data_IF_903846698782
#
_entry.id   IF_903846698782
#
_cell.length_a   1.000
_cell.length_b   1.000
_cell.length_c   1.000
_cell.angle_alpha   90.00
_cell.angle_beta   90.00
_cell.angle_gamma   90.00
#
_symmetry.space_group_name_H-M   'P 1'
#
loop_
_entity.id
_entity.type
_entity.pdbx_description
1 polymer ?
#
# COMPACT_ATOMS: atom_id res chain seq x y z
N UNK A 1 1.85 26.95 -46.28
CA UNK A 1 1.93 25.47 -45.57
C UNK A 1 0.59 24.89 -46.89
N UNK A 2 1.13 23.89 -47.54
CA UNK A 2 0.57 22.80 -48.04
C UNK A 2 -1.09 22.17 -47.69
N UNK A 3 -2.23 22.25 -48.09
CA UNK A 3 -3.55 22.02 -47.88
C UNK A 3 -3.73 20.13 -47.42
N UNK A 4 -2.55 19.65 -47.80
CA UNK A 4 -2.09 18.25 -47.19
C UNK A 4 -2.13 17.63 -45.40
N UNK A 5 -1.69 18.71 -45.06
CA UNK A 5 -1.00 18.95 -43.20
C UNK A 5 -2.56 19.19 -42.77
N UNK A 6 -2.98 19.77 -43.25
CA UNK A 6 -4.54 20.32 -42.86
C UNK A 6 -5.13 19.30 -43.24
N UNK A 7 -5.88 18.31 -43.83
CA UNK A 7 -6.35 17.11 -43.98
C UNK A 7 -6.04 15.99 -42.91
N UNK A 8 -4.69 16.06 -42.91
CA UNK A 8 -3.71 14.96 -42.01
C UNK A 8 -4.16 15.21 -40.63
N UNK A 9 -4.09 16.50 -40.30
CA UNK A 9 -4.27 16.42 -38.84
C UNK A 9 -5.90 16.56 -38.48
N UNK A 10 -6.72 16.85 -39.75
CA UNK A 10 -8.65 16.82 -39.46
C UNK A 10 -8.85 15.51 -39.53
N UNK A 11 -8.14 14.39 -40.21
CA UNK A 11 -7.83 12.81 -40.02
C UNK A 11 -8.14 12.27 -38.92
N UNK A 12 -6.73 12.77 -38.68
CA UNK A 12 -6.33 12.24 -36.74
C UNK A 12 -7.36 12.77 -36.09
N UNK A 13 -8.59 14.05 -35.44
CA UNK A 13 -8.94 14.21 -34.54
C UNK A 13 -10.45 13.49 -35.02
N UNK A 14 -10.57 13.32 -36.07
CA UNK A 14 -11.80 12.37 -36.61
C UNK A 14 -11.83 11.27 -36.37
N UNK A 15 -10.97 10.31 -36.22
CA UNK A 15 -10.60 9.32 -35.69
C UNK A 15 -10.78 9.05 -34.34
N UNK A 16 -9.95 9.76 -33.65
CA UNK A 16 -9.91 10.00 -31.76
C UNK A 16 -11.04 10.44 -31.41
N UNK A 17 -11.93 11.27 -32.12
CA UNK A 17 -13.25 11.53 -31.39
C UNK A 17 -14.12 9.95 -31.95
N UNK A 18 -13.83 9.37 -32.85
CA UNK A 18 -14.98 8.09 -33.36
C UNK A 18 -14.36 7.31 -32.06
N UNK A 19 -13.02 6.81 -31.52
CA UNK A 19 -12.59 6.21 -30.91
C UNK A 19 -13.57 6.31 -29.69
N UNK A 20 -12.85 7.68 -28.91
CA UNK A 20 -13.68 8.28 -27.84
C UNK A 20 -15.19 8.11 -27.68
N UNK A 21 -16.01 7.86 -29.00
CA UNK A 21 -17.24 8.18 -29.23
C UNK A 21 -17.85 6.20 -28.88
N UNK A 22 -16.87 5.61 -29.31
CA UNK A 22 -17.04 3.88 -29.29
C UNK A 22 -16.96 3.81 -27.49
N UNK A 23 -15.85 4.25 -27.16
CA UNK A 23 -15.51 4.01 -25.27
C UNK A 23 -16.43 4.74 -24.55
N UNK A 24 -17.38 5.39 -25.25
CA UNK A 24 -18.30 6.21 -24.42
C UNK A 24 -19.94 4.90 -24.16
N UNK A 25 -19.99 4.25 -25.59
CA UNK A 25 -20.71 4.20 -25.90
C UNK A 25 -20.94 2.49 -25.10
N UNK A 26 -19.59 2.11 -25.55
CA UNK A 26 -19.21 0.40 -24.80
C UNK A 26 -19.21 0.75 -23.31
N UNK A 27 -19.76 1.66 -22.35
CA UNK A 27 -20.07 2.45 -21.38
C UNK A 27 -18.70 1.54 -19.80
N UNK A 28 -17.35 1.65 -20.93
CA UNK A 28 -16.15 1.05 -20.26
C UNK A 28 -15.78 2.43 -19.12
N UNK A 29 -16.29 3.48 -19.38
CA UNK A 29 -15.75 4.96 -18.54
C UNK A 29 -17.13 5.63 -18.10
N UNK A 30 -17.00 6.20 -17.11
CA UNK A 30 -18.08 7.44 -16.65
C UNK A 30 -17.49 8.92 -16.81
N UNK A 31 -17.61 9.24 -18.08
CA UNK A 31 -17.05 11.16 -18.87
C UNK A 31 -17.84 11.90 -17.65
N UNK A 32 -18.49 12.09 -16.43
CA UNK A 32 -19.19 12.74 -15.80
C UNK A 32 -19.12 13.82 -14.90
N UNK A 33 -17.88 12.76 -14.12
CA UNK A 33 -17.13 13.25 -13.02
C UNK A 33 -15.75 13.39 -13.51
N UNK A 34 -15.11 13.64 -14.25
CA UNK A 34 -13.51 14.02 -14.44
C UNK A 34 -13.84 15.30 -15.39
N UNK A 35 -14.37 15.39 -15.82
CA UNK A 35 -15.04 16.10 -17.30
C UNK A 35 -15.12 17.71 -16.59
N UNK A 36 -15.87 17.88 -15.46
CA UNK A 36 -16.26 18.81 -14.76
C UNK A 36 -15.62 20.34 -14.02
N UNK A 37 -14.85 19.92 -14.31
CA UNK A 37 -13.15 20.62 -13.81
C UNK A 37 -12.88 21.37 -15.05
N UNK A 38 -12.83 20.86 -16.78
CA UNK A 38 -12.55 21.39 -17.38
C UNK A 38 -12.63 22.32 -18.56
N UNK A 39 -13.93 22.74 -18.31
CA UNK A 39 -15.04 23.80 -18.72
C UNK A 39 -14.07 25.46 -18.79
N UNK A 40 -13.12 25.58 -18.55
CA UNK A 40 -12.29 26.63 -18.23
C UNK A 40 -10.48 26.82 -18.49
N UNK A 41 -10.00 25.48 -19.18
CA UNK A 41 -8.93 25.61 -19.59
C UNK A 41 -9.20 25.72 -20.86
N UNK A 42 -7.69 26.33 -21.51
CA UNK A 42 -7.60 26.41 -23.03
C UNK A 42 -7.33 25.24 -23.78
N UNK A 43 -7.53 25.23 -25.15
CA UNK A 43 -7.81 24.20 -26.16
C UNK A 43 -6.77 23.65 -26.33
N UNK A 44 -5.57 24.06 -26.33
CA UNK A 44 -4.27 23.20 -26.19
C UNK A 44 -3.98 22.20 -24.93
N UNK A 45 -4.52 22.98 -23.91
CA UNK A 45 -4.41 22.27 -22.53
C UNK A 45 -5.70 20.86 -22.40
N UNK A 46 -6.82 21.69 -22.80
CA UNK A 46 -8.12 20.56 -22.92
C UNK A 46 -7.21 19.37 -24.18
N UNK A 47 -6.63 19.75 -25.20
CA UNK A 47 -6.05 18.48 -26.05
C UNK A 47 -5.00 17.59 -25.81
N UNK A 48 -4.68 18.50 -24.70
CA UNK A 48 -2.84 17.60 -24.43
C UNK A 48 -3.68 16.39 -23.10
N UNK A 49 -5.19 16.86 -22.57
CA UNK A 49 -5.91 16.20 -21.71
C UNK A 49 -6.70 14.85 -22.21
N UNK A 50 -7.10 15.31 -23.03
CA UNK A 50 -7.82 14.62 -24.18
C UNK A 50 -6.79 13.61 -24.35
N UNK A 51 -5.30 13.75 -25.27
CA UNK A 51 -4.83 12.98 -25.51
C UNK A 51 -4.25 11.81 -23.89
N UNK A 52 -4.25 12.28 -23.05
CA UNK A 52 -3.61 11.97 -21.77
C UNK A 52 -4.48 10.43 -21.75
N UNK A 53 -5.77 11.48 -21.72
CA UNK A 53 -6.68 10.24 -21.11
C UNK A 53 -7.36 9.40 -22.35
N UNK A 54 -6.93 9.92 -23.91
CA UNK A 54 -7.41 8.87 -25.00
C UNK A 54 -6.29 7.36 -24.81
N UNK A 55 -4.99 8.03 -24.21
CA UNK A 55 -3.81 7.10 -24.09
C UNK A 55 -3.88 6.14 -22.63
N UNK A 56 -4.60 7.01 -21.37
CA UNK A 56 -5.20 5.94 -20.68
C UNK A 56 -6.37 5.15 -20.97
N UNK A 57 -6.38 5.35 -22.00
CA UNK A 57 -8.19 4.60 -22.15
C UNK A 57 -7.39 3.19 -22.92
N UNK A 58 -6.45 3.63 -23.54
CA UNK A 58 -5.43 2.62 -24.51
C UNK A 58 -5.06 1.29 -23.93
N UNK A 59 -5.08 1.62 -22.23
CA UNK A 59 -4.42 0.44 -21.41
C UNK A 59 -5.40 -0.50 -21.07
N UNK A 60 -4.89 -1.61 -21.32
CA UNK A 60 -5.87 -2.99 -21.02
C UNK A 60 -6.44 -2.77 -19.72
N UNK A 61 -7.53 -2.39 -19.28
CA UNK A 61 -8.32 -2.69 -18.20
C UNK A 61 -8.53 -4.04 -17.89
N UNK A 62 -7.96 -4.56 -16.64
CA UNK A 62 -7.69 -5.58 -16.23
C UNK A 62 -8.85 -5.91 -14.99
N UNK A 63 -9.50 -7.18 -14.63
CA UNK A 63 -10.10 -7.54 -13.78
C UNK A 63 -9.42 -8.08 -12.90
N UNK A 64 -9.34 -7.22 -11.37
CA UNK A 64 -8.36 -7.69 -10.74
C UNK A 64 -9.60 -8.35 -9.13
N UNK A 65 -8.87 -9.27 -8.61
CA UNK A 65 -9.94 -9.94 -7.65
C UNK A 65 -8.88 -9.54 -5.98
N UNK A 66 -8.63 -8.34 -5.31
CA UNK A 66 -7.99 -8.48 -4.09
C UNK A 66 -8.60 -9.97 -2.98
N UNK A 67 -7.47 -10.38 -2.14
CA UNK A 67 -8.19 -11.39 -1.49
C UNK A 67 -7.58 -10.97 -0.03
N UNK A 68 -7.74 -9.92 0.78
CA UNK A 68 -7.55 -10.15 1.60
C UNK A 68 -8.29 -10.17 3.06
N UNK A 69 -7.88 -9.93 4.17
CA UNK A 69 -8.36 -10.16 5.75
C UNK A 69 -8.82 -8.83 6.37
N UNK A 70 -8.51 -7.58 5.56
CA UNK A 70 -8.58 -6.13 6.23
C UNK A 70 -8.77 -5.38 4.75
N UNK A 71 -10.10 -4.53 5.16
CA UNK A 71 -10.16 -3.38 3.92
C UNK A 71 -10.78 -2.08 4.83
N UNK A 72 -10.73 -1.26 4.67
CA UNK A 72 -11.11 0.34 5.16
C UNK A 72 -12.58 0.48 4.56
N UNK A 73 -13.45 0.98 5.44
CA UNK A 73 -13.97 1.73 6.49
C UNK A 73 -14.38 -0.17 7.21
N UNK A 74 -14.40 -1.08 6.32
CA UNK A 74 -15.38 -2.31 6.67
C UNK A 74 -14.49 -3.26 7.68
N UNK A 75 -13.35 -3.41 7.78
CA UNK A 75 -12.60 -4.39 8.67
C UNK A 75 -11.46 -3.22 8.75
N UNK A 76 -10.88 -2.71 9.64
CA UNK A 76 -9.98 -2.08 9.76
C UNK A 76 -9.33 -2.21 11.19
N UNK A 77 -7.73 -3.02 11.05
CA UNK A 77 -7.62 -3.77 12.07
C UNK A 77 -5.88 -3.43 12.31
N UNK A 78 -5.11 -2.81 11.40
CA UNK A 78 -3.72 -2.64 10.49
C UNK A 78 -3.85 -1.87 9.56
N UNK A 79 -2.56 -1.39 9.36
CA UNK A 79 -2.19 -0.79 8.00
C UNK A 79 -2.54 -1.55 6.76
N UNK A 80 -2.96 -2.80 6.75
CA UNK A 80 -3.46 -3.48 5.31
C UNK A 80 -4.89 -2.73 4.98
N UNK A 81 -5.50 -2.05 6.08
CA UNK A 81 -6.93 -2.18 5.58
C UNK A 81 -6.99 -0.56 4.48
N UNK A 82 -5.99 0.21 5.26
CA UNK A 82 -6.24 1.45 4.64
C UNK A 82 -5.28 1.50 3.40
N UNK A 83 -4.59 0.41 2.93
CA UNK A 83 -3.88 0.11 1.71
C UNK A 83 -4.73 -0.60 0.61
N UNK A 84 -5.21 -2.15 1.20
CA UNK A 84 -6.35 -2.62 0.21
C UNK A 84 -7.24 -1.27 -0.12
N UNK A 85 -7.74 -0.45 0.34
CA UNK A 85 -9.45 0.59 0.27
C UNK A 85 -8.68 1.71 -0.92
N UNK A 86 -7.06 2.22 -0.39
CA UNK A 86 -6.21 3.82 -1.27
C UNK A 86 -5.89 2.76 -2.60
N UNK A 87 -5.49 1.81 -2.43
CA UNK A 87 -5.04 1.17 -3.94
C UNK A 87 -6.43 0.47 -4.65
N UNK A 88 -7.12 0.14 -4.13
CA UNK A 88 -8.34 -0.26 -4.81
C UNK A 88 -8.77 1.00 -5.97
N UNK A 89 -9.08 1.59 -4.84
CA UNK A 89 -9.60 3.16 -5.75
C UNK A 89 -9.03 4.15 -6.95
N UNK A 90 -7.40 3.77 -6.24
CA UNK A 90 -6.36 4.55 -7.17
C UNK A 90 -6.56 2.96 -9.00
N UNK A 91 -6.98 2.31 -8.25
CA UNK A 91 -6.42 1.08 -9.63
C UNK A 91 -8.09 1.24 -10.56
N UNK A 92 -8.98 1.47 -9.76
CA UNK A 92 -10.81 1.82 -10.30
C UNK A 92 -10.68 3.27 -11.22
N UNK A 93 -9.63 4.23 -10.43
CA UNK A 93 -9.66 5.54 -11.44
C UNK A 93 -8.44 5.20 -12.90
N UNK A 94 -7.83 4.42 -12.39
CA UNK A 94 -7.03 4.01 -13.86
C UNK A 94 -7.59 2.97 -14.46
N UNK A 95 -8.95 3.05 -14.16
CA UNK A 95 -10.30 2.40 -15.30
C UNK A 95 -9.68 0.36 -15.21
N UNK A 96 -9.33 -0.10 -14.33
CA UNK A 96 -9.32 -1.40 -13.67
C UNK A 96 -10.71 -1.97 -12.99
N UNK A 97 -11.18 -3.02 -13.55
CA UNK A 97 -12.49 -4.03 -12.49
C UNK A 97 -12.08 -4.02 -11.35
N UNK A 98 -12.05 -3.45 -10.52
CA UNK A 98 -11.28 -4.25 -8.91
C UNK A 98 -12.64 -5.08 -7.90
N UNK A 99 -12.44 -5.52 -7.32
CA UNK A 99 -12.96 -6.47 -6.87
C UNK A 99 -12.40 -6.98 -5.42
N UNK A 100 -12.79 -7.08 -4.37
CA UNK A 100 -12.20 -7.87 -2.91
C UNK A 100 -13.18 -8.46 -2.18
N UNK A 101 -12.41 -9.52 -2.14
CA UNK A 101 -12.85 -10.69 -1.05
C UNK A 101 -12.09 -10.42 0.39
N UNK A 102 -13.51 -10.58 1.05
CA UNK A 102 -12.97 -10.19 2.66
C UNK A 102 -13.75 -11.58 3.63
N UNK A 103 -13.62 -11.74 4.63
CA UNK A 103 -14.09 -12.48 5.73
C UNK A 103 -15.20 -11.53 6.21
N UNK A 104 -16.39 -11.91 6.25
CA UNK A 104 -17.54 -11.50 7.07
C UNK A 104 -17.68 -12.24 8.55
N UNK A 105 -16.74 -11.31 9.14
CA UNK A 105 -16.25 -11.96 10.85
C UNK A 105 -17.69 -11.59 11.67
N UNK A 106 -18.16 -10.42 11.09
CA UNK A 106 -19.64 -10.27 12.62
C UNK A 106 -20.38 -11.29 12.26
N UNK A 107 -20.29 -12.15 11.19
CA UNK A 107 -21.35 -13.48 10.77
C UNK A 107 -21.01 -14.47 10.88
N UNK A 108 -20.11 -14.91 11.42
CA UNK A 108 -18.83 -15.99 11.30
C UNK A 108 -19.54 -16.81 12.23
N UNK A 109 -19.96 -18.59 11.81
CA UNK A 109 -20.08 -19.23 12.30
C UNK A 109 -18.92 -19.63 13.63
N UNK A 110 -19.10 -19.93 14.61
CA UNK A 110 -18.29 -19.99 15.45
C UNK A 110 -17.78 -21.72 15.33
N UNK A 111 -19.21 -22.73 14.91
CA UNK A 111 -19.04 -23.49 15.35
C UNK A 111 -18.45 -24.38 13.57
N UNK A 112 -17.60 -23.48 13.21
CA UNK A 112 -17.33 -24.08 11.60
C UNK A 112 -15.98 -23.85 11.85
N UNK A 113 -15.22 -22.82 13.28
CA UNK A 113 -14.07 -22.86 13.57
C UNK A 113 -12.74 -23.89 13.66
N UNK A 114 -12.37 -24.67 12.81
CA UNK A 114 -11.41 -26.01 13.32
C UNK A 114 -10.74 -25.17 14.43
N UNK A 115 -10.32 -26.23 15.43
CA UNK A 115 -9.61 -26.15 16.13
C UNK A 115 -9.55 -24.80 17.30
N UNK A 116 -10.65 -24.18 17.32
CA UNK A 116 -11.18 -22.41 17.99
C UNK A 116 -10.80 -23.46 19.75
N UNK A 117 -9.74 -22.50 20.05
CA UNK A 117 -9.37 -22.60 21.49
C UNK A 117 -8.98 -21.45 22.00
N UNK A 118 -9.10 -21.26 23.21
CA UNK A 118 -8.38 -20.09 23.80
C UNK A 118 -7.13 -20.34 23.87
N UNK A 119 -6.18 -19.11 23.99
CA UNK A 119 -4.76 -19.04 24.55
C UNK A 119 -4.58 -18.20 26.01
N UNK A 120 -4.09 -19.38 26.56
CA UNK A 120 -3.57 -19.12 27.90
C UNK A 120 -2.53 -17.86 28.07
N UNK A 121 -2.53 -16.82 27.49
CA UNK A 121 -1.67 -15.93 27.49
C UNK A 121 -2.25 -14.59 28.67
N UNK A 122 -1.88 -13.63 29.20
CA UNK A 122 -1.91 -12.48 29.80
C UNK A 122 -1.56 -11.78 28.84
N UNK A 123 -2.80 -11.28 28.14
CA UNK A 123 -2.57 -10.03 27.60
C UNK A 123 -3.54 -8.64 28.05
N UNK A 124 -2.83 -7.89 27.83
CA UNK A 124 -4.07 -6.28 28.14
C UNK A 124 -3.70 -5.06 26.88
N UNK A 125 -4.63 -4.45 26.74
CA UNK A 125 -4.93 -3.60 26.00
C UNK A 125 -6.10 -2.52 26.31
N UNK A 126 -5.40 -1.24 25.85
CA UNK A 126 -5.94 0.18 27.00
C UNK A 126 -7.12 0.54 25.89
N UNK A 127 -7.98 0.88 26.67
CA UNK A 127 -9.74 0.54 25.94
C UNK A 127 -10.34 1.71 26.89
N UNK A 128 -10.70 2.97 26.41
CA UNK A 128 -11.38 3.91 27.39
C UNK A 128 -10.83 4.77 28.05
N UNK A 129 -9.50 4.63 28.11
CA UNK A 129 -8.10 5.09 29.37
C UNK A 129 -8.09 3.70 30.56
N UNK A 130 -8.20 2.93 30.15
CA UNK A 130 -8.74 2.17 31.44
C UNK A 130 -7.88 0.88 30.47
N UNK A 131 -7.19 -0.21 31.44
CA UNK A 131 -6.04 -1.00 30.74
C UNK A 131 -7.16 -2.46 31.09
N UNK A 132 -7.27 -3.39 30.01
CA UNK A 132 -8.46 -4.67 29.84
C UNK A 132 -7.56 -5.73 29.66
N UNK A 133 -7.66 -6.71 30.81
CA UNK A 133 -7.63 -8.13 30.37
C UNK A 133 -8.29 -8.80 29.11
N UNK A 134 -7.42 -9.12 28.02
CA UNK A 134 -8.08 -9.88 26.77
C UNK A 134 -7.86 -11.29 26.86
N UNK A 135 -8.78 -11.94 26.40
CA UNK A 135 -8.62 -13.65 26.40
C UNK A 135 -9.00 -13.81 24.39
N UNK A 136 -7.20 -14.05 23.94
CA UNK A 136 -7.29 -14.65 23.13
C UNK A 136 -7.68 -15.85 22.75
N UNK A 137 -8.34 -15.90 21.48
CA UNK A 137 -8.96 -17.39 20.71
C UNK A 137 -8.15 -17.44 19.36
N UNK A 138 -7.76 -18.96 19.07
CA UNK A 138 -7.33 -19.21 18.05
C UNK A 138 -8.09 -20.18 17.48
N UNK A 139 -8.14 -20.34 15.96
CA UNK A 139 -8.59 -21.46 15.29
C UNK A 139 -8.03 -21.30 13.63
N UNK A 140 -8.92 -22.42 12.82
CA UNK A 140 -8.59 -22.22 11.42
C UNK A 140 -10.15 -21.93 10.54
N UNK A 141 -10.51 -21.18 9.18
CA UNK A 141 -11.20 -21.01 8.83
C UNK A 141 -10.81 -21.31 7.13
N UNK A 142 -12.11 -21.76 6.35
CA UNK A 142 -12.00 -22.10 5.29
C UNK A 142 -11.89 -21.36 4.39
N UNK A 143 -11.86 -19.63 5.05
CA UNK A 143 -11.71 -18.50 3.83
C UNK A 143 -10.95 -18.41 2.74
N UNK A 144 -9.52 -18.82 2.65
CA UNK A 144 -8.70 -18.46 1.65
C UNK A 144 -9.33 -20.29 0.48
N UNK A 145 -9.73 -20.90 0.49
CA UNK A 145 -10.69 -21.82 -0.11
C UNK A 145 -11.42 -21.53 -0.68
N UNK A 146 -12.76 -20.79 0.17
CA UNK A 146 -13.47 -19.97 -0.30
C UNK A 146 -14.42 -19.13 -1.00
N UNK A 147 -12.91 -18.41 -0.61
CA UNK A 147 -12.28 -17.01 -1.85
C UNK A 147 -12.56 -17.64 -3.29
N UNK A 148 -11.75 -18.39 -3.40
CA UNK A 148 -11.31 -19.59 -4.93
C UNK A 148 -12.57 -20.21 -5.04
N UNK A 149 -13.62 -20.71 -4.46
CA UNK A 149 -15.06 -21.43 -4.78
C UNK A 149 -16.04 -20.50 -4.99
N UNK A 150 -16.15 -19.65 -4.60
CA UNK A 150 -16.78 -18.08 -4.54
C UNK A 150 -16.27 -17.75 -6.48
N UNK A 151 -15.27 -17.33 -6.59
CA UNK A 151 -14.52 -17.06 -8.00
C UNK A 151 -15.42 -17.93 -8.87
N UNK A 152 -14.98 -19.42 -8.77
CA UNK A 152 -15.99 -20.10 -9.74
C UNK A 152 -16.96 -20.28 -9.88
N UNK A 153 -17.85 -20.26 -8.33
CA UNK A 153 -19.32 -20.79 -8.60
C UNK A 153 -19.90 -19.27 -9.17
N UNK A 154 -19.49 -17.92 -9.28
CA UNK A 154 -19.88 -16.89 -9.51
C UNK A 154 -19.32 -16.45 -11.20
N UNK A 155 -18.59 -17.27 -11.80
CA UNK A 155 -18.10 -17.56 -12.92
C UNK A 155 -16.79 -16.37 -13.61
N UNK A 156 -16.71 -15.85 -12.05
CA UNK A 156 -15.56 -14.87 -12.57
C UNK A 156 -14.14 -15.53 -13.01
N UNK A 157 -13.42 -14.48 -14.07
CA UNK A 157 -12.31 -15.24 -14.62
C UNK A 157 -11.53 -13.63 -14.65
N UNK A 158 -11.29 -13.22 -13.57
CA UNK A 158 -9.92 -12.20 -13.49
C UNK A 158 -8.85 -12.54 -14.03
N UNK A 159 -8.19 -11.55 -14.60
CA UNK A 159 -6.97 -11.26 -15.21
C UNK A 159 -6.03 -11.52 -14.16
N UNK A 160 -6.37 -10.75 -12.97
CA UNK A 160 -5.36 -10.96 -11.59
C UNK A 160 -5.54 -11.32 -10.32
N UNK A 161 -5.16 -11.97 -9.45
CA UNK A 161 -5.16 -12.52 -8.33
C UNK A 161 -4.43 -11.44 -7.48
N UNK A 162 -4.40 -10.87 -6.38
CA UNK A 162 -3.76 -10.45 -5.54
C UNK A 162 -4.10 -10.83 -4.71
N UNK A 163 -3.22 -11.56 -3.93
CA UNK A 163 -3.61 -12.20 -2.68
C UNK A 163 -2.67 -11.57 -1.25
N UNK A 164 -2.96 -10.83 -0.20
CA UNK A 164 -2.65 -10.03 1.36
C UNK A 164 -2.09 -10.37 2.17
N UNK A 165 -0.76 -10.31 2.40
CA UNK A 165 -0.07 -10.96 3.44
C UNK A 165 0.22 -12.46 3.65
N UNK A 166 0.31 -12.66 4.89
CA UNK A 166 0.77 -14.07 5.17
C UNK A 166 -0.57 -15.25 5.50
N UNK A 167 -1.68 -14.19 5.85
CA UNK A 167 -2.82 -14.90 5.92
C UNK A 167 -3.80 -15.39 4.98
N UNK A 168 -3.66 -14.59 3.90
CA UNK A 168 -4.17 -15.04 2.32
C UNK A 168 -3.07 -15.88 1.50
N UNK A 169 -1.75 -15.54 1.81
CA UNK A 169 -0.51 -16.33 1.06
C UNK A 169 -0.48 -17.89 0.66
N UNK A 170 -1.71 -18.67 1.48
CA UNK A 170 -2.37 -20.21 0.83
C UNK A 170 -2.81 -20.21 -0.26
N UNK A 171 -3.42 -19.32 -0.63
CA UNK A 171 -4.39 -19.00 -1.92
C UNK A 171 -3.34 -19.54 -2.99
N UNK A 172 -1.83 -18.72 -2.75
CA UNK A 172 -0.92 -18.90 -4.09
C UNK A 172 -0.70 -20.86 -4.31
N UNK A 173 -0.59 -21.51 -3.04
CA UNK A 173 -0.09 -23.28 -3.07
C UNK A 173 -1.79 -23.47 -3.70
N UNK A 174 -2.89 -22.99 -3.10
CA UNK A 174 -3.88 -23.75 -3.55
C UNK A 174 -4.37 -23.47 -4.62
N UNK A 175 -4.19 -21.99 -5.78
CA UNK A 175 -4.29 -21.86 -6.88
C UNK A 175 -3.75 -22.85 -7.77
N UNK A 176 -2.56 -22.70 -7.83
CA UNK A 176 -1.68 -23.83 -8.64
C UNK A 176 -1.78 -25.24 -8.48
N UNK A 177 -1.78 -25.72 -7.10
CA UNK A 177 -1.66 -27.42 -6.87
C UNK A 177 -3.24 -27.82 -6.67
N UNK A 178 -4.49 -27.48 -6.25
CA UNK A 178 -5.71 -27.63 -6.59
C UNK A 178 -6.15 -27.13 -7.43
N UNK A 179 -5.99 -25.64 -7.80
CA UNK A 179 -7.33 -24.57 -8.64
C UNK A 179 -6.92 -25.12 -10.02
N UNK A 180 -5.79 -24.89 -10.77
CA UNK A 180 -5.30 -25.60 -11.60
C UNK A 180 -5.36 -26.84 -11.98
N UNK A 181 -5.28 -27.44 -11.20
CA UNK A 181 -5.03 -29.31 -10.96
C UNK A 181 -6.25 -29.79 -10.59
N UNK A 182 -7.71 -29.16 -10.75
CA UNK A 182 -8.83 -29.53 -10.12
C UNK A 182 -9.41 -30.48 -10.53
N UNK A 183 -8.78 -31.17 -11.13
CA UNK A 183 -8.52 -33.35 -11.09
C UNK A 183 -8.09 -33.97 -10.50
N UNK A 184 -8.71 -33.98 -9.13
CA UNK A 184 -8.62 -35.23 -8.00
C UNK A 184 -7.64 -34.63 -6.69
N UNK A 185 -7.71 -35.83 -5.75
CA UNK A 185 -8.11 -35.54 -4.22
C UNK A 185 -6.95 -36.69 -3.54
N UNK A 186 -6.99 -36.93 -2.15
CA UNK A 186 -7.44 -36.49 -1.33
C UNK A 186 -6.59 -36.88 0.06
N UNK A 187 -6.38 -35.84 1.18
CA UNK A 187 -5.42 -35.33 2.40
C UNK A 187 -5.04 -35.27 3.69
N UNK A 188 -4.06 -34.54 4.64
CA UNK A 188 -4.38 -34.35 5.76
C UNK A 188 -3.87 -33.13 6.20
N UNK A 189 -4.20 -32.24 7.52
CA UNK A 189 -4.25 -31.05 7.64
C UNK A 189 -3.64 -29.84 6.69
N UNK A 190 -3.18 -29.79 5.78
CA UNK A 190 -3.07 -28.89 4.41
C UNK A 190 -4.36 -29.29 3.38
N UNK A 191 -4.43 -30.34 3.94
CA UNK A 191 -5.77 -31.14 3.44
C UNK A 191 -7.27 -30.32 4.01
N UNK A 192 -6.88 -29.71 4.86
CA UNK A 192 -8.75 -28.86 5.31
C UNK A 192 -8.63 -27.84 3.98
N UNK A 193 -7.56 -27.03 3.38
CA UNK A 193 -7.89 -25.97 2.02
C UNK A 193 -7.64 -26.94 1.06
N UNK A 194 -7.58 -28.50 0.84
CA UNK A 194 -7.63 -29.25 -0.28
C UNK A 194 -5.85 -29.73 -0.89
N UNK A 195 -4.94 -29.27 0.07
CA UNK A 195 -3.20 -29.19 -0.14
C UNK A 195 -2.87 -30.90 0.22
N UNK A 196 -2.28 -31.40 -0.43
CA UNK A 196 -1.12 -32.71 0.09
C UNK A 196 0.18 -32.21 0.85
N UNK A 197 0.18 -31.97 1.90
CA UNK A 197 1.67 -31.95 2.97
C UNK A 197 2.71 -32.62 2.38
N UNK A 198 2.62 -33.67 1.57
CA UNK A 198 4.09 -34.35 1.68
C UNK A 198 4.79 -33.82 0.29
N UNK A 199 3.43 -33.17 -0.43
CA UNK A 199 4.31 -32.59 -1.63
C UNK A 199 4.77 -31.26 -1.53
N UNK A 200 4.01 -30.69 -0.59
CA UNK A 200 4.25 -29.01 -0.39
C UNK A 200 5.43 -28.63 1.05
N UNK A 201 5.85 -29.89 1.89
CA UNK A 201 6.59 -29.76 3.01
C UNK A 201 7.92 -30.25 2.52
N UNK A 202 8.74 -29.15 1.12
CA UNK A 202 9.76 -29.27 0.68
C UNK A 202 10.52 -28.13 0.71
N UNK A 203 12.17 -27.92 0.64
CA UNK A 203 12.60 -27.14 0.79
C UNK A 203 11.97 -25.45 -0.41
N UNK A 204 11.89 -26.21 -1.33
CA UNK A 204 11.50 -25.89 -2.56
C UNK A 204 9.73 -25.06 -2.71
N UNK A 205 9.47 -25.67 -1.81
CA UNK A 205 8.05 -24.99 -1.30
C UNK A 205 7.38 -24.38 -0.19
N UNK A 206 6.87 -25.14 1.04
CA UNK A 206 6.63 -24.33 1.69
C UNK A 206 7.55 -24.48 2.75
N UNK A 207 7.95 -25.63 2.81
CA UNK A 207 9.14 -25.77 4.51
C UNK A 207 9.95 -24.96 5.07
N UNK A 208 10.09 -24.68 6.14
CA UNK A 208 10.51 -23.32 6.61
C UNK A 208 12.13 -23.66 6.83
N UNK A 209 12.85 -22.26 6.37
CA UNK A 209 14.36 -22.25 6.08
C UNK A 209 15.29 -22.99 7.65
N UNK A 210 14.33 -22.24 8.39
CA UNK A 210 15.04 -22.61 9.91
C UNK A 210 14.44 -23.77 10.27
N UNK A 211 13.05 -23.51 10.54
CA UNK A 211 12.78 -24.84 11.47
C UNK A 211 11.96 -25.75 10.07
N UNK A 212 12.87 -26.55 10.15
CA UNK A 212 12.54 -27.29 8.83
C UNK A 212 11.46 -28.64 9.17
N UNK A 213 10.69 -28.89 10.43
CA UNK A 213 9.29 -29.40 10.66
C UNK A 213 8.57 -28.58 10.54
N UNK A 214 8.67 -27.55 10.05
CA UNK A 214 7.19 -26.48 10.13
C UNK A 214 6.91 -26.29 8.72
N UNK A 215 5.91 -25.57 8.10
CA UNK A 215 5.89 -24.97 7.06
C UNK A 215 5.32 -23.68 7.63
N UNK A 216 5.95 -22.52 6.54
CA UNK A 216 5.93 -21.25 6.40
C UNK A 216 5.20 -20.72 4.92
N UNK A 217 3.86 -20.38 5.64
CA UNK A 217 2.51 -20.00 4.58
C UNK A 217 3.18 -18.87 3.56
N UNK A 218 4.03 -17.72 3.94
CA UNK A 218 4.27 -16.35 3.48
C UNK A 218 5.34 -16.87 2.52
N UNK A 219 6.39 -17.99 2.98
CA UNK A 219 6.96 -18.74 1.92
C UNK A 219 6.04 -18.88 0.57
N UNK A 220 5.37 -19.91 0.93
CA UNK A 220 4.39 -20.31 0.07
C UNK A 220 4.28 -19.46 -0.83
N UNK A 221 3.06 -18.04 -0.37
CA UNK A 221 2.95 -16.99 -1.16
C UNK A 221 4.33 -16.17 -2.31
N UNK A 222 5.50 -16.46 -1.89
CA UNK A 222 6.35 -15.55 -2.46
C UNK A 222 6.96 -17.02 -3.61
N UNK A 223 6.48 -18.12 -3.05
CA UNK A 223 7.27 -19.32 -4.14
C UNK A 223 6.53 -19.68 -5.57
N UNK A 224 4.92 -19.47 -5.01
CA UNK A 224 3.73 -19.85 -6.25
C UNK A 224 3.53 -18.20 -6.84
N UNK A 225 3.84 -17.51 -6.43
CA UNK A 225 3.00 -15.91 -7.03
C UNK A 225 4.24 -15.66 -8.31
N UNK A 226 3.59 -14.85 -9.16
CA UNK A 226 4.07 -14.79 -10.57
C UNK A 226 5.10 -13.61 -10.34
N UNK A 227 4.32 -12.37 -8.93
CA UNK A 227 5.09 -11.51 -8.60
C UNK A 227 5.03 -11.22 -7.10
N UNK A 228 6.13 -11.06 -6.69
CA UNK A 228 5.76 -10.12 -5.06
C UNK A 228 5.80 -8.83 -4.85
N UNK A 229 4.85 -8.18 -4.30
CA UNK A 229 5.10 -6.75 -4.06
C UNK A 229 5.42 -6.46 -2.80
N UNK A 230 6.10 -5.87 -2.41
CA UNK A 230 7.21 -5.64 -0.70
C UNK A 230 6.49 -4.22 -0.34
N UNK A 231 6.30 -3.40 0.69
CA UNK A 231 5.52 -2.39 0.79
C UNK A 231 6.98 -1.65 1.70
N UNK A 232 7.34 -0.57 1.41
CA UNK A 232 8.88 -0.41 1.79
C UNK A 232 9.21 1.09 1.82
N UNK A 233 10.10 1.58 2.54
CA UNK A 233 10.95 2.78 2.18
C UNK A 233 12.56 2.55 2.04
N UNK A 234 12.66 1.60 2.24
CA UNK A 234 14.12 0.85 2.07
C UNK A 234 14.03 0.27 0.62
N UNK A 235 14.82 0.82 -0.25
CA UNK A 235 14.82 0.98 -1.45
C UNK A 235 15.80 -0.36 -2.13
N UNK A 236 16.76 -0.76 -1.61
CA UNK A 236 17.52 -1.87 -2.18
C UNK A 236 17.05 -3.45 -1.86
N UNK A 237 16.39 -3.69 -2.65
CA UNK A 237 16.39 -5.60 -2.17
C UNK A 237 17.29 -6.36 -1.81
N UNK A 238 18.57 -5.89 -2.15
CA UNK A 238 19.13 -6.97 -0.87
C UNK A 238 19.47 -6.21 0.32
N UNK A 239 19.22 -5.04 0.84
CA UNK A 239 18.70 -4.24 2.12
C UNK A 239 17.66 -5.02 2.69
N UNK A 240 16.83 -5.37 2.00
CA UNK A 240 15.10 -5.77 2.32
C UNK A 240 15.70 -7.52 3.00
N UNK A 241 16.05 -7.98 1.61
CA UNK A 241 16.78 -9.61 1.63
C UNK A 241 17.36 -9.16 3.01
N UNK A 242 18.34 -8.74 3.49
CA UNK A 242 19.05 -8.96 4.30
C UNK A 242 18.86 -8.53 6.40
N UNK A 243 17.66 -7.09 5.78
CA UNK A 243 17.50 -7.02 7.22
C UNK A 243 15.81 -7.26 7.80
N UNK A 244 14.81 -7.58 6.95
CA UNK A 244 13.36 -7.44 7.24
C UNK A 244 13.02 -9.03 6.66
N UNK A 245 13.58 -9.54 6.26
CA UNK A 245 13.52 -11.34 5.67
C UNK A 245 12.93 -12.26 6.59
N UNK A 246 13.44 -11.85 7.89
CA UNK A 246 13.25 -12.62 8.97
C UNK A 246 13.40 -14.41 9.22
N UNK A 247 14.61 -15.06 8.45
CA UNK A 247 14.57 -16.16 7.95
C UNK A 247 13.84 -16.41 6.66
N UNK A 248 13.39 -15.85 5.82
CA UNK A 248 13.01 -15.53 4.43
C UNK A 248 14.13 -15.43 3.29
N UNK A 249 15.26 -14.71 3.85
CA UNK A 249 16.53 -14.21 2.99
C UNK A 249 16.94 -15.20 2.23
N UNK A 250 17.37 -16.40 2.49
CA UNK A 250 17.44 -17.50 1.00
C UNK A 250 15.95 -17.97 -0.11
N UNK A 251 14.94 -17.59 0.65
CA UNK A 251 13.95 -17.75 -0.35
C UNK A 251 13.96 -15.96 -1.32
N UNK A 252 14.20 -15.36 -0.57
CA UNK A 252 13.57 -13.76 -1.29
C UNK A 252 14.63 -13.61 -2.24
N UNK A 253 16.13 -14.47 -1.91
CA UNK A 253 17.11 -14.36 -2.59
C UNK A 253 17.23 -15.03 -4.30
N UNK A 254 16.58 -16.01 -4.00
CA UNK A 254 15.88 -17.07 -4.83
C UNK A 254 14.99 -16.24 -6.22
N UNK A 255 14.08 -15.42 -5.36
CA UNK A 255 13.31 -15.25 -5.74
C UNK A 255 13.22 -13.65 -6.34
N UNK A 256 14.34 -12.84 -6.58
CA UNK A 256 14.81 -11.73 -5.96
C UNK A 256 13.91 -10.99 -7.41
N UNK A 257 14.33 -11.74 -8.44
CA UNK A 257 14.06 -11.06 -10.37
C UNK A 257 12.48 -11.01 -10.33
N UNK A 258 11.52 -11.18 -8.84
CA UNK A 258 9.75 -11.38 -9.43
C UNK A 258 9.93 -10.61 -8.05
N UNK A 259 10.40 -10.16 -7.45
CA UNK A 259 10.38 -9.05 -6.14
C UNK A 259 9.97 -7.70 -6.65
N UNK A 260 9.37 -6.71 -6.30
CA UNK A 260 9.01 -5.16 -6.19
C UNK A 260 9.20 -4.86 -5.13
N UNK A 261 9.36 -3.82 -5.00
CA UNK A 261 9.39 -2.63 -3.66
C UNK A 261 8.35 -1.44 -4.04
N UNK A 262 7.64 -1.12 -3.59
CA UNK A 262 6.07 -0.15 -3.31
C UNK A 262 6.44 0.47 -2.46
N UNK A 263 6.80 2.20 -2.60
CA UNK A 263 6.26 2.90 -0.93
C UNK A 263 4.58 3.05 -0.86
N UNK A 264 4.77 3.40 0.48
CA UNK A 264 3.04 3.74 0.74
C UNK A 264 3.02 4.79 0.39
N UNK A 265 1.38 4.54 0.23
CA UNK A 265 0.58 5.59 -0.29
C UNK A 265 -0.19 6.15 1.21
N UNK A 266 -0.79 7.48 0.79
CA UNK A 266 -2.27 7.92 1.37
C UNK A 266 -2.87 8.22 0.40
N UNK A 267 -4.25 8.91 1.48
CA UNK A 267 -5.48 9.43 0.75
C UNK A 267 -5.39 10.85 0.97
N UNK A 268 -4.38 11.64 -0.01
CA UNK A 268 -4.44 13.05 -0.51
C UNK A 268 -6.08 14.18 -0.34
N UNK A 269 -6.83 13.57 -0.86
CA UNK A 269 -8.10 14.16 0.02
C UNK A 269 -8.90 14.04 1.42
N UNK A 270 -8.33 12.84 2.54
CA UNK A 270 -8.86 12.64 3.63
C UNK A 270 -7.50 13.13 4.56
N UNK A 271 -6.36 13.34 4.17
CA UNK A 271 -5.58 14.21 4.70
C UNK A 271 -5.19 15.28 3.86
N UNK A 272 -5.93 16.69 3.74
CA UNK A 272 -5.42 17.46 3.17
C UNK A 272 -5.70 18.95 4.52
N UNK A 273 -4.34 19.63 4.60
CA UNK A 273 -4.45 20.67 5.36
C UNK A 273 -5.46 21.90 5.25
N UNK A 274 -5.76 21.68 3.43
CA UNK A 274 -6.35 22.71 2.84
C UNK A 274 -8.11 22.78 2.83
N UNK A 275 -8.34 21.31 3.21
CA UNK A 275 -9.66 21.39 3.38
C UNK A 275 -9.94 20.42 4.48
N UNK A 276 -9.13 19.99 5.73
CA UNK A 276 -9.45 19.56 6.67
C UNK A 276 -10.12 20.62 7.53
N UNK A 277 -11.49 20.16 7.74
CA UNK A 277 -12.42 21.20 8.68
C UNK A 277 -11.91 20.45 10.10
N UNK A 278 -11.94 19.55 10.29
CA UNK A 278 -11.13 19.63 12.16
C UNK A 278 -10.36 20.17 12.47
N UNK A 279 -9.23 20.81 11.39
CA UNK A 279 -8.68 21.64 11.86
C UNK A 279 -8.66 23.21 12.31
N UNK A 280 -8.69 23.91 13.37
CA UNK A 280 -8.41 25.34 14.04
C UNK A 280 -8.07 25.95 13.14
N UNK A 281 -7.74 26.43 11.91
CA UNK A 281 -7.63 26.40 10.48
C UNK A 281 -6.68 26.26 9.37
N UNK A 282 -7.78 26.04 8.40
CA UNK A 282 -6.60 25.23 7.53
C UNK A 282 -6.00 25.93 6.96
N UNK A 283 -4.65 24.96 6.28
CA UNK A 283 -3.41 26.14 5.73
C UNK A 283 -3.11 25.56 4.41
N UNK A 284 -1.95 25.61 3.64
CA UNK A 284 -1.90 24.84 2.24
C UNK A 284 -0.28 24.79 2.38
N UNK A 285 1.04 24.39 1.16
CA UNK A 285 1.86 25.23 1.02
C UNK A 285 2.54 26.29 0.93
N UNK A 286 1.25 26.84 -0.04
CA UNK A 286 1.48 28.34 -0.07
C UNK A 286 0.92 28.94 0.89
N UNK A 287 0.38 28.61 2.04
CA UNK A 287 0.49 29.70 2.90
C UNK A 287 0.46 28.43 4.28
N UNK A 288 1.39 28.66 5.12
CA UNK A 288 1.56 27.72 6.41
C UNK A 288 1.45 28.65 7.10
N UNK A 289 0.56 29.91 7.78
CA UNK A 289 0.26 30.50 8.48
C UNK A 289 -0.95 29.92 9.53
N UNK A 290 -1.98 29.44 9.13
CA UNK A 290 -2.73 28.66 9.81
C UNK A 290 -2.55 27.35 10.54
N UNK A 291 -1.01 26.58 10.14
CA UNK A 291 -0.29 25.76 10.67
C UNK A 291 0.19 26.37 12.18
N UNK A 292 0.55 27.68 12.40
CA UNK A 292 0.67 28.22 13.97
C UNK A 292 -0.45 28.33 14.74
N UNK A 293 -1.79 28.99 14.52
CA UNK A 293 -2.83 28.46 14.91
C UNK A 293 -3.00 26.97 14.91
N UNK A 294 -3.37 25.97 14.52
CA UNK A 294 -3.11 24.77 14.58
C UNK A 294 -2.30 23.88 15.87
N UNK A 295 -0.98 24.77 16.02
CA UNK A 295 0.05 24.38 16.66
C UNK A 295 -0.02 24.83 18.02
N UNK A 296 -0.75 26.18 18.33
CA UNK A 296 -1.02 26.84 19.18
C UNK A 296 -2.41 26.02 20.53
N UNK A 297 -3.25 25.52 19.06
CA UNK A 297 -4.07 24.66 19.64
C UNK A 297 -3.62 23.01 20.16
N UNK A 298 -3.08 22.98 19.33
CA UNK A 298 -2.15 21.60 20.07
C UNK A 298 -1.51 21.77 21.62
N UNK A 299 -0.99 22.48 21.34
CA UNK A 299 -0.08 22.92 22.65
C UNK A 299 -0.98 23.12 23.47
N UNK A 300 -1.88 24.01 23.81
CA UNK A 300 -3.34 24.33 24.89
C UNK A 300 -3.90 22.87 25.38
N UNK A 301 -3.91 21.92 24.04
CA UNK A 301 -4.71 20.42 24.42
C UNK A 301 -4.05 19.61 25.08
N UNK A 302 -2.68 19.79 24.85
CA UNK A 302 -1.65 19.11 25.15
C UNK A 302 -1.10 19.43 26.92
N UNK A 303 -1.98 20.69 27.42
CA UNK A 303 -1.27 21.20 28.60
C UNK A 303 0.40 21.55 28.71
N UNK A 304 0.82 22.13 27.47
CA UNK A 304 2.24 22.25 26.70
C UNK A 304 2.10 24.01 27.14
N UNK A 305 3.02 25.14 26.91
CA UNK A 305 3.32 26.62 26.96
C UNK A 305 2.64 26.70 25.78
N UNK A 306 1.96 27.69 25.61
CA UNK A 306 1.65 28.51 24.52
C UNK A 306 2.77 29.25 23.90
N UNK A 307 2.85 28.85 22.88
CA UNK A 307 4.03 29.24 21.81
C UNK A 307 4.63 28.98 20.91
N UNK A 308 3.67 29.73 19.47
CA UNK A 308 4.11 29.14 18.08
C UNK A 308 5.23 29.06 17.81
N UNK A 309 6.25 29.95 18.76
CA UNK A 309 7.71 29.87 18.15
C UNK A 309 8.72 28.24 18.77
N UNK A 310 8.14 27.85 19.69
CA UNK A 310 8.42 27.17 20.64
C UNK A 310 8.85 25.67 19.74
N UNK A 311 9.76 25.12 19.34
CA UNK A 311 10.06 23.73 17.85
C UNK A 311 9.02 22.25 19.08
N UNK A 312 7.83 22.56 18.29
CA UNK A 312 7.20 20.96 18.75
C UNK A 312 8.20 19.33 18.01
N UNK A 313 7.98 18.68 19.14
CA UNK A 313 8.52 17.54 18.71
C UNK A 313 7.85 16.23 19.03
N UNK A 314 7.17 15.80 18.27
CA UNK A 314 6.00 14.34 18.47
C UNK A 314 6.99 12.85 18.04
N UNK A 315 7.38 12.32 19.52
CA UNK A 315 7.53 10.86 19.31
C UNK A 315 6.77 10.13 18.98
N UNK A 316 6.36 9.08 18.30
CA UNK A 316 5.95 7.81 18.57
C UNK A 316 6.32 6.38 18.59
N UNK A 317 6.49 6.29 20.05
CA UNK A 317 6.66 5.44 20.66
C UNK A 317 5.75 4.14 20.35
N UNK A 318 6.62 3.00 19.54
CA UNK A 318 5.42 1.45 19.65
C UNK A 318 5.55 1.05 21.09
N UNK A 319 4.90 1.12 21.93
CA UNK A 319 5.13 0.34 23.53
C UNK A 319 4.53 -1.30 23.23
N UNK A 320 5.23 -1.92 22.09
CA UNK A 320 4.73 -3.37 22.12
C UNK A 320 5.83 -4.37 21.96
N UNK A 321 5.29 -5.80 23.10
CA UNK A 321 6.64 -6.57 23.44
C UNK A 321 7.05 -7.61 22.04
N UNK A 322 8.09 -7.65 21.33
CA UNK A 322 9.49 -7.66 20.67
C UNK A 322 8.89 -8.99 19.91
N UNK A 323 7.74 -9.68 20.00
CA UNK A 323 7.01 -10.82 19.06
C UNK A 323 6.49 -10.05 18.18
N UNK A 324 5.49 -8.72 18.39
CA UNK A 324 4.59 -8.26 17.52
C UNK A 324 4.88 -7.04 16.54
N UNK A 325 6.43 -7.10 16.36
CA UNK A 325 7.14 -5.75 15.38
C UNK A 325 6.80 -6.40 14.18
N UNK A 326 6.44 -6.96 13.63
CA UNK A 326 6.16 -7.16 11.98
C UNK A 326 4.73 -6.47 11.30
N UNK A 327 3.89 -5.95 12.10
CA UNK A 327 2.81 -5.70 11.53
C UNK A 327 2.95 -4.06 12.01
N UNK A 328 3.88 -3.19 11.94
CA UNK A 328 3.92 -2.04 12.88
C UNK A 328 4.81 -1.17 11.98
N UNK A 329 5.77 -1.61 11.26
CA UNK A 329 7.13 -0.78 10.66
C UNK A 329 6.29 0.07 8.81
N UNK A 330 4.63 -0.62 8.95
CA UNK A 330 3.86 -0.21 7.75
C UNK A 330 3.07 1.27 8.53
N UNK A 331 2.55 1.01 9.69
CA UNK A 331 1.99 2.31 9.91
C UNK A 331 2.68 3.45 10.06
N UNK A 332 3.90 2.90 10.55
CA UNK A 332 5.69 4.62 10.79
C UNK A 332 5.70 5.12 9.26
N UNK A 333 5.38 4.41 8.07
CA UNK A 333 5.90 4.42 7.04
C UNK A 333 4.38 5.61 6.60
N UNK A 334 3.40 5.11 6.43
CA UNK A 334 2.25 5.52 6.48
C UNK A 334 1.80 6.98 7.21
N UNK A 335 2.51 7.15 8.35
CA UNK A 335 2.31 8.21 9.73
C UNK A 335 3.11 8.90 8.86
N UNK A 336 4.57 8.99 8.58
CA UNK A 336 5.78 9.74 7.74
C UNK A 336 4.77 10.75 6.78
N UNK A 337 4.19 9.91 5.79
CA UNK A 337 3.49 10.70 4.58
C UNK A 337 2.31 11.45 4.74
N UNK A 338 1.52 10.94 6.60
CA UNK A 338 0.90 12.53 6.59
C UNK A 338 1.43 13.31 6.98
N UNK A 339 2.22 13.30 8.27
CA UNK A 339 3.15 14.40 8.70
C UNK A 339 3.77 14.77 7.80
N UNK A 340 4.59 14.53 6.74
CA UNK A 340 4.98 15.72 5.70
C UNK A 340 3.93 16.43 4.85
N UNK A 341 2.13 15.88 4.62
CA UNK A 341 1.39 16.79 4.36
C UNK A 341 0.99 17.89 4.99
N UNK A 342 1.22 17.45 6.31
CA UNK A 342 0.84 18.30 7.49
C UNK A 342 1.88 19.45 7.67
N UNK A 343 3.01 19.44 7.00
CA UNK A 343 3.96 20.00 6.81
C UNK A 343 4.94 19.44 8.10
N UNK A 344 5.06 18.95 8.88
CA UNK A 344 5.96 17.91 9.85
C UNK A 344 7.03 17.25 9.29
N UNK A 345 8.42 17.57 9.43
CA UNK A 345 9.23 17.08 9.02
C UNK A 345 9.80 15.49 9.63
N UNK A 346 9.63 14.31 8.73
CA UNK A 346 9.95 13.23 9.36
C UNK A 346 11.37 12.89 10.10
N UNK A 347 11.96 13.12 11.59
CA UNK A 347 13.44 13.35 11.80
C UNK A 347 14.12 12.12 12.16
N UNK A 348 14.87 12.01 11.75
CA UNK A 348 15.62 10.23 12.36
C UNK A 348 15.80 10.13 13.81
N UNK A 349 15.14 9.66 14.65
CA UNK A 349 15.79 9.48 16.34
C UNK A 349 17.01 8.28 16.70
N UNK A 350 17.84 8.39 16.00
CA UNK A 350 18.94 7.37 16.23
C UNK A 350 18.88 6.85 17.44
N UNK A 351 18.60 5.81 17.54
CA UNK A 351 19.85 4.97 18.49
C UNK A 351 20.92 4.55 18.37
N UNK A 352 22.01 4.84 19.04
CA UNK A 352 23.34 4.29 18.47
C UNK A 352 24.02 3.13 18.12
N UNK A 353 23.37 2.59 17.13
CA UNK A 353 23.89 1.18 16.52
C UNK A 353 24.17 1.61 14.75
N UNK A 354 25.69 1.53 14.73
CA UNK A 354 26.07 2.06 13.64
C UNK A 354 26.45 1.26 12.39
N UNK A 355 25.49 0.14 12.33
CA UNK A 355 25.28 -0.51 11.01
C UNK A 355 24.77 -0.07 10.23
N UNK A 356 23.96 1.47 10.04
CA UNK A 356 23.39 2.12 8.55
C UNK A 356 23.98 2.27 7.47
N UNK A 357 25.45 3.09 7.86
CA UNK A 357 26.48 3.75 7.19
C UNK A 357 26.82 3.20 5.70
N UNK A 358 26.59 1.98 5.85
CA UNK A 358 27.26 1.68 4.49
C UNK A 358 26.52 0.95 3.35
N UNK A 359 26.05 1.09 2.68
CA UNK A 359 26.33 0.87 1.22
C UNK A 359 25.82 1.17 0.10
N UNK A 360 26.40 1.93 -0.53
CA UNK A 360 25.94 2.64 -2.04
C UNK A 360 26.50 1.32 -3.06
N UNK A 361 25.48 0.71 -3.60
CA UNK A 361 25.93 0.22 -4.85
C UNK A 361 24.71 -0.46 -5.78
N UNK A 362 24.90 0.00 -7.40
CA UNK A 362 23.98 0.18 -8.32
C UNK A 362 22.85 -1.43 -7.95
N UNK A 363 21.52 -0.80 -7.89
CA UNK A 363 20.40 -1.55 -9.25
C UNK A 363 19.54 -0.49 -9.12
N UNK A 364 18.82 -0.61 -10.28
CA UNK A 364 17.84 0.26 -10.98
C UNK A 364 16.03 0.27 -9.85
N UNK A 365 15.17 1.27 -10.25
CA UNK A 365 14.14 1.36 -9.48
C UNK A 365 14.02 1.13 -7.75
N UNK A 366 14.86 2.64 -7.35
CA UNK A 366 14.19 3.58 -6.53
C UNK A 366 12.75 4.03 -6.99
N UNK A 367 12.25 4.05 -5.56
CA UNK A 367 11.09 4.57 -5.37
C UNK A 367 10.81 6.28 -5.05
N UNK A 368 10.23 7.12 -6.14
CA UNK A 368 10.41 8.48 -5.63
C UNK A 368 10.16 9.01 -4.75
N UNK A 369 9.36 8.42 -3.87
CA UNK A 369 9.11 8.91 -2.27
C UNK A 369 10.56 8.58 -1.27
N UNK A 370 11.00 7.37 -1.58
CA UNK A 370 12.67 7.06 -0.55
C UNK A 370 13.56 7.77 -0.98
N UNK A 371 13.68 8.11 -2.22
CA UNK A 371 14.30 8.98 -2.76
C UNK A 371 14.32 10.15 -2.52
N UNK A 372 13.52 10.81 -2.68
CA UNK A 372 12.70 12.38 -1.60
C UNK A 372 13.12 12.61 -0.16
N UNK A 373 12.82 11.54 0.46
CA UNK A 373 12.87 11.41 2.01
C UNK A 373 14.17 11.02 1.92
N UNK A 374 15.16 10.38 1.41
CA UNK A 374 16.46 10.35 1.80
C UNK A 374 16.96 11.41 1.35
N UNK A 375 16.76 12.48 -0.03
CA UNK A 375 17.53 13.65 0.12
C UNK A 375 17.61 14.72 0.70
N UNK A 376 16.46 14.52 0.87
CA UNK A 376 15.63 15.74 1.80
C UNK A 376 15.57 15.75 3.39
N UNK A 377 15.57 14.70 4.15
CA UNK A 377 15.16 14.48 5.37
C UNK A 377 16.24 13.28 5.98
N UNK A 378 16.57 12.26 5.62
CA UNK A 378 17.34 11.21 5.83
C UNK A 378 18.39 10.87 6.59
N UNK A 379 19.41 11.77 6.37
CA UNK A 379 21.03 12.32 6.87
C UNK A 379 20.50 13.22 8.56
N UNK A 380 18.90 13.86 8.63
CA UNK A 380 19.20 14.82 9.78
C UNK A 380 19.00 14.54 10.96
N UNK A 381 19.90 14.35 11.96
CA UNK A 381 19.92 14.35 13.11
C UNK A 381 18.79 15.08 13.89
N UNK A 382 18.13 15.08 14.89
CA UNK A 382 17.61 15.76 15.61
C UNK A 382 17.57 17.12 16.05
N UNK A 383 19.22 17.03 16.72
CA UNK A 383 19.62 18.71 16.78
C UNK A 383 20.20 19.13 15.65
N UNK A 384 20.39 18.82 14.22
CA UNK A 384 20.68 19.52 12.93
C UNK A 384 19.18 19.99 12.35
N UNK A 385 18.31 19.23 12.99
CA UNK A 385 16.58 19.49 12.63
C UNK A 385 16.16 20.57 13.41
N UNK A 386 16.45 20.90 14.41
CA UNK A 386 16.51 22.00 15.21
C UNK A 386 17.34 23.41 14.98
N UNK A 387 18.62 22.70 14.62
CA UNK A 387 19.73 24.20 14.53
C UNK A 387 19.23 24.82 13.08
N UNK A 388 18.61 24.07 11.99
CA UNK A 388 17.94 24.85 10.95
C UNK A 388 16.91 25.30 11.40
N UNK A 389 16.05 24.62 11.75
CA UNK A 389 14.59 25.72 12.08
C UNK A 389 14.74 26.87 12.82
N UNK A 390 16.16 26.84 13.61
CA UNK A 390 16.32 28.22 14.75
C UNK A 390 17.19 28.85 14.17
N UNK A 391 17.88 28.54 13.11
CA UNK A 391 19.39 29.63 12.25
C UNK A 391 18.49 30.23 10.94
N UNK A 392 18.33 28.70 10.58
CA UNK A 392 17.33 28.89 8.59
C UNK A 392 16.14 28.58 8.93
N UNK A 393 15.15 29.43 9.18
CA UNK A 393 13.57 29.21 9.46
C UNK A 393 12.71 29.50 7.82
N UNK A 394 13.43 30.11 7.16
CA UNK A 394 12.89 30.73 5.86
C UNK A 394 13.65 29.80 4.78
N UNK A 395 14.75 28.88 5.16
CA UNK A 395 14.73 27.79 4.12
C UNK A 395 14.19 26.44 4.55
N UNK A 396 13.97 26.28 5.87
CA UNK A 396 12.71 25.33 6.50
C UNK A 396 12.08 25.46 6.13
N UNK A 397 11.29 26.33 6.27
CA UNK A 397 9.80 26.65 5.54
C UNK A 397 9.81 26.51 4.35
N UNK A 398 10.25 26.91 3.02
CA UNK A 398 10.70 26.39 2.00
C UNK A 398 10.74 24.85 1.82
N UNK A 399 11.87 24.56 2.30
CA UNK A 399 11.58 22.63 2.32
C UNK A 399 10.49 22.15 2.75
N UNK A 400 9.72 22.39 3.54
CA UNK A 400 8.49 21.77 4.46
C UNK A 400 7.61 22.18 2.97
N UNK A 401 7.01 23.63 2.69
CA UNK A 401 6.52 23.85 1.59
C UNK A 401 6.68 22.88 0.06
N UNK A 402 7.81 22.63 0.06
CA UNK A 402 8.53 21.65 -0.93
C UNK A 402 7.81 20.32 -1.16
N UNK A 403 7.61 19.86 -0.08
CA UNK A 403 7.58 18.58 0.76
C UNK A 403 6.19 18.09 0.82
N UNK A 404 5.45 19.43 1.36
CA UNK A 404 4.22 19.50 1.09
C UNK A 404 3.08 19.34 0.01
N UNK A 405 3.89 19.28 -1.12
CA UNK A 405 3.43 19.89 -2.31
C UNK A 405 3.95 18.37 -3.30
N UNK A 406 4.28 17.21 -2.78
CA UNK A 406 4.61 16.00 -3.45
C UNK A 406 3.59 15.06 -2.83
N UNK A 407 3.12 14.31 -4.54
CA UNK A 407 2.10 13.82 -4.34
C UNK A 407 2.68 12.08 -4.18
N UNK A 408 2.62 11.82 -2.76
CA UNK A 408 2.44 10.33 -2.62
C UNK A 408 1.22 9.87 -1.96
N UNK A 409 0.41 9.97 -2.89
CA UNK A 409 -0.78 9.68 -3.00
C UNK A 409 -0.81 8.05 -3.14
N UNK A 410 -1.80 7.53 -2.60
CA UNK A 410 -2.43 5.53 -3.27
C UNK A 410 -2.27 6.02 -4.79
N UNK A 411 -2.86 6.90 -5.73
CA UNK A 411 -2.85 7.10 -6.95
C UNK A 411 -1.65 7.28 -7.86
N UNK A 412 -0.27 7.58 -7.38
CA UNK A 412 0.71 8.04 -7.65
C UNK A 412 2.17 6.86 -7.82
N UNK A 413 2.77 6.79 -7.62
CA UNK A 413 3.93 5.50 -7.53
C UNK A 413 3.47 4.22 -6.83
N UNK A 414 2.56 3.86 -6.02
CA UNK A 414 1.99 2.70 -5.67
C UNK A 414 1.16 2.31 -6.36
N UNK A 415 0.27 2.81 -7.06
CA UNK A 415 -0.27 2.78 -8.42
C UNK A 415 0.78 2.05 -9.40
N UNK A 416 1.35 2.81 -9.87
CA UNK A 416 2.37 2.83 -10.83
C UNK A 416 2.94 1.23 -10.86
N UNK A 417 3.16 1.09 -9.79
CA UNK A 417 4.28 -0.37 -9.93
C UNK A 417 3.45 -1.58 -9.39
N UNK A 418 2.17 -1.34 -8.83
CA UNK A 418 1.05 -2.30 -9.40
C UNK A 418 0.26 -2.17 -10.47
N UNK A 419 0.08 -1.42 -11.12
CA UNK A 419 -0.50 -1.16 -12.56
C UNK A 419 0.81 -2.03 -13.78
N UNK A 420 2.15 -1.74 -12.76
CA UNK A 420 3.38 -2.39 -13.90
C UNK A 420 3.52 -3.84 -13.79
N UNK A 421 3.48 -4.18 -12.45
CA UNK A 421 3.09 -5.37 -12.15
C UNK A 421 2.10 -6.39 -12.79
N UNK A 422 0.78 -5.95 -12.87
CA UNK A 422 -0.31 -6.89 -13.67
C UNK A 422 -0.08 -6.83 -14.78
N UNK A 423 0.47 -5.89 -15.81
CA UNK A 423 0.35 -5.64 -16.88
C UNK A 423 1.83 -6.94 -17.27
N UNK A 424 3.04 -7.25 -16.21
CA UNK A 424 3.88 -8.16 -16.56
C UNK A 424 3.76 -9.86 -16.36
N UNK A 425 2.47 -9.89 -15.68
CA UNK A 425 1.76 -10.81 -15.10
C UNK A 425 1.05 -11.76 -16.26
N UNK A 426 0.34 -10.62 -17.58
CA UNK A 426 -0.20 -10.90 -18.30
C UNK A 426 0.12 -10.95 -20.01
N UNK A 427 1.65 -10.91 -19.89
CA UNK A 427 2.83 -11.28 -21.06
C UNK A 427 3.56 -12.52 -20.54
N UNK A 428 2.95 -13.36 -19.75
CA UNK A 428 4.03 -14.31 -19.24
C UNK A 428 3.08 -15.83 -20.29
#
# INVERSE_FOLDING_TARGET
MSVSRVGDLVSVLLREASDLRRMIMDSKVSVANDFSTILHERDAELLAELHHYLNKCKKKAFHIIHICTEMAPVISVGSLAPYVTGLSLALQRKGHLVEVILPKYAGLNLDEVEGLREIEAEFYSYFNGQLHANRIWTGFIYFSRASLDYIVKSGKQPDVLHIHNWQTAIVGPLFWDVFVKQCLEQPDKLALCGLDPSRLHRPDRLQDNTKTHLANILKGGIVYSNKVITMSSIHSKDLIIRSLSHGLEPTLAIHKNKLLVAPYGFDNSAWNPSMDHFLPHCYGADDLKGKAVCKLALQQHAGLSENASVVLVSCVFLEVSRRINRAMGSFQEELKLKAIRYGAAPVAVMRTDSQFRQIIDHDFESTRFSQYISNTFGNLSLSQAIDEIKNNPSQWNRKIADAMTKDFSWDAECCDIHDTAYASVLNL
#
